data_IF_981797675510
#
_entry.id   IF_981797675510
#
_cell.length_a   1.000
_cell.length_b   1.000
_cell.length_c   1.000
_cell.angle_alpha   90.00
_cell.angle_beta   90.00
_cell.angle_gamma   90.00
#
_symmetry.space_group_name_H-M   'P 1'
#
loop_
_entity.id
_entity.type
_entity.pdbx_description
1 polymer ?
#
# COMPACT_ATOMS: atom_id res chain seq x y z
N UNK A 1 10.60 -16.19 43.13
CA UNK A 1 11.81 -15.57 43.49
C UNK A 1 12.72 -14.64 42.87
N UNK A 2 12.58 -13.50 43.62
CA UNK A 2 13.56 -12.06 43.01
C UNK A 2 13.32 -12.05 41.35
N UNK A 3 12.31 -10.84 40.92
CA UNK A 3 12.94 -10.16 39.37
C UNK A 3 13.20 -8.76 40.67
N UNK A 4 14.23 -9.30 41.21
CA UNK A 4 15.38 -7.89 41.60
C UNK A 4 15.60 -7.43 40.33
N UNK A 5 15.53 -5.78 40.13
CA UNK A 5 16.08 -4.81 39.65
C UNK A 5 17.38 -4.94 38.34
N UNK A 6 16.68 -5.21 37.14
CA UNK A 6 18.23 -5.00 35.78
C UNK A 6 18.95 -3.70 36.43
N UNK A 7 20.29 -4.40 35.95
CA UNK A 7 21.28 -3.24 36.04
C UNK A 7 21.93 -2.63 34.96
N UNK A 8 21.88 -1.69 35.14
CA UNK A 8 21.68 -0.69 33.86
C UNK A 8 22.27 -0.77 32.70
N UNK A 9 23.13 -1.32 32.52
CA UNK A 9 24.98 -1.64 31.26
C UNK A 9 24.89 -2.67 31.21
N UNK A 10 24.34 -3.51 30.26
CA UNK A 10 24.25 -4.81 29.60
C UNK A 10 24.89 -4.71 28.53
N UNK A 11 25.81 -5.62 27.69
CA UNK A 11 26.53 -5.89 26.50
C UNK A 11 26.22 -6.96 25.79
N UNK A 12 25.20 -7.10 24.66
CA UNK A 12 25.39 -8.22 24.06
C UNK A 12 26.78 -8.50 22.89
N UNK A 13 27.27 -10.09 23.11
CA UNK A 13 28.51 -10.46 22.44
C UNK A 13 27.73 -11.82 21.71
N UNK A 14 28.11 -11.40 20.15
CA UNK A 14 27.74 -12.16 19.39
C UNK A 14 29.05 -13.15 19.19
N UNK A 15 29.19 -14.56 19.40
CA UNK A 15 30.73 -15.41 19.67
C UNK A 15 30.26 -16.89 19.46
N UNK A 16 31.15 -16.93 18.56
CA UNK A 16 30.91 -18.81 19.00
C UNK A 16 31.94 -19.70 19.76
N UNK A 17 31.31 -19.99 20.78
CA UNK A 17 32.48 -20.37 21.90
C UNK A 17 31.20 -20.72 23.16
N UNK A 18 31.86 -21.67 23.68
CA UNK A 18 30.98 -22.43 25.02
C UNK A 18 30.79 -21.49 26.04
N UNK A 19 29.51 -21.70 26.80
CA UNK A 19 29.64 -21.28 27.90
C UNK A 19 30.58 -21.13 28.91
N UNK A 20 31.72 -21.49 29.36
CA UNK A 20 33.25 -21.64 30.08
C UNK A 20 33.94 -20.16 30.02
N UNK A 21 33.87 -20.24 28.47
CA UNK A 21 35.39 -19.25 28.39
C UNK A 21 35.00 -17.90 28.94
N UNK A 22 33.71 -17.51 27.93
CA UNK A 22 33.80 -16.22 27.72
C UNK A 22 33.69 -15.55 29.56
N UNK A 23 33.11 -16.46 30.51
CA UNK A 23 33.31 -16.00 31.73
C UNK A 23 34.46 -15.47 31.95
N UNK A 24 35.52 -16.81 32.16
CA UNK A 24 36.45 -16.75 32.11
C UNK A 24 37.81 -15.49 31.98
N UNK A 25 37.81 -15.39 30.49
CA UNK A 25 38.34 -14.56 29.72
C UNK A 25 37.76 -13.00 30.20
N UNK A 26 36.61 -12.97 30.42
CA UNK A 26 35.95 -11.53 31.22
C UNK A 26 36.85 -11.35 32.41
N UNK A 27 37.26 -12.55 33.41
CA UNK A 27 37.92 -12.33 34.61
C UNK A 27 38.87 -12.30 34.64
N UNK A 28 39.75 -12.48 33.51
CA UNK A 28 41.13 -12.82 33.18
C UNK A 28 41.53 -11.15 32.40
N UNK A 29 40.87 -10.26 31.80
CA UNK A 29 40.86 -9.27 30.71
C UNK A 29 40.03 -8.28 31.43
N UNK A 30 39.08 -8.58 32.22
CA UNK A 30 38.40 -7.16 32.90
C UNK A 30 38.04 -7.60 33.51
N UNK A 31 38.24 -6.54 35.13
CA UNK A 31 38.37 -6.99 36.72
C UNK A 31 37.04 -6.14 36.68
N UNK A 32 36.21 -5.84 35.89
CA UNK A 32 34.96 -4.72 36.82
C UNK A 32 33.62 -5.25 35.49
N UNK A 33 33.13 -6.69 35.56
CA UNK A 33 31.89 -7.02 35.52
C UNK A 33 31.06 -7.52 36.14
N UNK A 34 29.32 -7.29 36.30
CA UNK A 34 28.76 -8.22 37.23
C UNK A 34 28.38 -9.76 36.99
N UNK A 35 28.10 -10.17 36.21
CA UNK A 35 27.51 -11.12 35.68
C UNK A 35 28.24 -10.86 33.97
N UNK A 36 28.55 -12.61 33.28
CA UNK A 36 28.56 -12.72 31.86
C UNK A 36 27.94 -14.31 32.10
N UNK A 37 26.80 -14.09 30.53
CA UNK A 37 25.56 -15.41 30.68
C UNK A 37 25.84 -15.46 28.91
N UNK A 38 25.49 -16.60 28.64
CA UNK A 38 25.44 -17.20 27.34
C UNK A 38 24.08 -18.07 26.90
N UNK A 39 23.39 -17.06 25.93
CA UNK A 39 22.19 -17.80 25.67
C UNK A 39 22.36 -19.80 25.12
N UNK A 40 21.61 -20.40 25.92
CA UNK A 40 22.05 -21.86 25.13
C UNK A 40 20.09 -21.96 24.80
N UNK A 41 20.24 -23.27 23.63
CA UNK A 41 18.81 -23.50 23.57
C UNK A 41 18.16 -25.00 24.75
N UNK A 42 17.30 -24.42 25.11
CA UNK A 42 16.59 -25.46 26.68
C UNK A 42 16.22 -26.82 25.92
N UNK A 43 16.44 -27.74 24.43
CA UNK A 43 16.14 -28.61 24.52
C UNK A 43 17.18 -29.26 24.16
N UNK A 44 18.42 -28.66 23.53
CA UNK A 44 19.55 -29.12 22.93
C UNK A 44 20.50 -28.83 23.84
N UNK A 45 20.92 -27.77 25.12
CA UNK A 45 21.95 -27.72 25.26
C UNK A 45 22.82 -26.73 24.53
N UNK A 46 22.25 -26.62 23.46
CA UNK A 46 23.73 -26.04 22.47
C UNK A 46 23.51 -24.27 22.28
N UNK A 47 25.03 -23.48 22.17
CA UNK A 47 25.35 -22.04 22.58
C UNK A 47 24.17 -21.46 20.96
N UNK A 48 22.99 -20.72 21.20
CA UNK A 48 22.86 -19.68 20.45
C UNK A 48 23.97 -18.62 19.99
N UNK A 49 24.88 -18.69 19.94
CA UNK A 49 25.93 -17.73 19.55
C UNK A 49 26.03 -16.18 20.19
N UNK A 50 24.79 -16.29 21.34
CA UNK A 50 24.92 -14.94 21.97
C UNK A 50 25.27 -15.12 23.33
N UNK A 51 26.04 -14.10 23.65
CA UNK A 51 26.28 -13.62 25.36
C UNK A 51 26.11 -12.25 25.72
N UNK A 52 25.59 -12.35 26.83
CA UNK A 52 25.55 -11.24 27.76
C UNK A 52 26.27 -10.88 29.01
N UNK A 53 27.37 -9.68 28.61
CA UNK A 53 27.65 -9.09 29.74
C UNK A 53 27.06 -7.81 30.05
N UNK A 54 26.76 -8.03 32.01
CA UNK A 54 26.69 -7.01 32.89
C UNK A 54 27.53 -6.53 33.57
N UNK A 55 27.16 -5.01 33.57
CA UNK A 55 28.31 -4.26 34.55
C UNK A 55 27.85 -3.50 35.47
N UNK A 56 28.45 -2.80 36.56
CA UNK A 56 28.40 -2.38 37.91
C UNK A 56 28.11 -0.70 37.50
N UNK A 57 28.74 -0.41 36.23
CA UNK A 57 28.86 0.92 35.67
C UNK A 57 28.80 1.02 34.26
N UNK A 58 28.46 2.30 33.98
CA UNK A 58 28.91 2.87 32.66
C UNK A 58 29.89 2.87 31.60
N UNK A 59 30.54 3.60 32.65
CA UNK A 59 31.93 4.00 32.40
C UNK A 59 33.09 2.54 31.85
N UNK A 60 32.43 1.42 32.89
CA UNK A 60 33.12 0.14 32.89
C UNK A 60 32.40 -0.49 31.56
N UNK A 61 31.13 -0.20 30.87
CA UNK A 61 30.43 -0.79 30.07
C UNK A 61 31.20 -0.22 28.75
N UNK A 62 31.32 0.95 28.52
CA UNK A 62 31.95 2.00 27.34
C UNK A 62 33.60 1.26 27.30
N UNK A 63 34.06 1.56 28.02
CA UNK A 63 35.53 0.94 28.01
C UNK A 63 35.47 -0.36 27.45
N UNK A 64 35.07 -1.51 27.88
CA UNK A 64 35.01 -2.55 27.37
C UNK A 64 34.43 -2.63 25.80
N UNK A 65 33.74 -1.75 25.72
CA UNK A 65 33.13 -1.88 23.98
C UNK A 65 34.20 -1.27 23.20
N UNK A 66 35.14 -0.28 23.34
CA UNK A 66 35.93 0.34 23.00
C UNK A 66 36.90 -0.19 22.86
N UNK A 67 37.33 -1.29 24.21
CA UNK A 67 38.59 -1.66 24.00
C UNK A 67 38.05 -3.08 23.63
N UNK A 68 37.02 -3.54 22.79
CA UNK A 68 37.23 -4.78 21.96
C UNK A 68 36.26 -4.37 20.65
N UNK A 69 35.49 -3.45 20.26
CA UNK A 69 35.12 -2.97 18.72
C UNK A 69 36.28 -3.83 17.88
N UNK A 70 37.45 -4.12 17.92
CA UNK A 70 37.80 -4.83 16.52
C UNK A 70 38.33 -6.72 17.58
N UNK A 71 38.02 -6.64 18.87
CA UNK A 71 38.59 -7.80 19.32
C UNK A 71 38.38 -9.41 19.03
N UNK A 72 39.21 -9.89 18.89
CA UNK A 72 38.83 -11.49 19.00
C UNK A 72 39.11 -12.09 20.28
N UNK A 73 37.74 -13.19 20.70
CA UNK A 73 37.58 -14.20 21.87
C UNK A 73 38.10 -15.73 21.07
N UNK A 74 38.93 -16.09 21.71
CA UNK A 74 39.46 -17.35 21.17
C UNK A 74 39.40 -17.76 19.47
N UNK A 75 39.94 -16.52 18.64
CA UNK A 75 40.64 -16.54 17.57
C UNK A 75 38.94 -16.29 16.82
N UNK A 76 38.08 -16.25 17.16
CA UNK A 76 36.74 -15.76 16.80
C UNK A 76 36.43 -14.23 16.87
N UNK A 77 36.46 -13.54 15.87
CA UNK A 77 35.66 -12.03 15.82
C UNK A 77 34.48 -12.07 16.36
N UNK A 78 34.57 -10.99 17.17
CA UNK A 78 33.12 -10.68 18.30
C UNK A 78 32.54 -9.36 17.66
N UNK A 79 31.12 -9.25 17.42
CA UNK A 79 30.57 -7.81 17.53
C UNK A 79 29.76 -7.89 19.34
N UNK A 80 30.18 -6.54 18.93
CA UNK A 80 29.49 -5.81 20.91
C UNK A 80 28.38 -4.81 20.51
N UNK A 81 27.15 -4.95 21.18
CA UNK A 81 25.84 -4.17 20.93
C UNK A 81 25.61 -4.44 22.66
N UNK A 82 24.85 -3.11 22.73
CA UNK A 82 24.00 -2.59 24.05
C UNK A 82 22.65 -3.03 23.79
N UNK A 83 22.53 -4.04 24.79
CA UNK A 83 21.35 -4.71 24.96
C UNK A 83 20.17 -3.56 25.37
N UNK A 84 19.35 -3.92 24.59
CA UNK A 84 17.96 -2.93 24.60
C UNK A 84 17.40 -3.28 25.87
N UNK A 85 16.60 -2.18 26.31
CA UNK A 85 16.07 -2.42 27.77
C UNK A 85 14.59 -2.92 26.92
N UNK A 86 14.07 -3.78 27.98
CA UNK A 86 12.72 -4.68 28.18
C UNK A 86 11.47 -3.39 28.91
N UNK A 87 11.32 -2.52 27.75
CA UNK A 87 10.11 -1.59 28.50
C UNK A 87 9.50 -0.46 27.86
N UNK A 88 10.43 -0.23 26.56
CA UNK A 88 9.37 1.09 25.82
C UNK A 88 8.31 0.29 25.09
N UNK A 89 7.49 -0.41 25.40
CA UNK A 89 6.78 -1.04 24.50
C UNK A 89 5.37 -0.27 23.93
N UNK A 90 5.10 1.31 24.21
CA UNK A 90 4.02 1.60 23.85
C UNK A 90 4.17 2.95 22.66
N UNK A 91 5.21 2.66 21.92
CA UNK A 91 5.36 3.42 20.32
C UNK A 91 5.87 2.06 19.87
N UNK A 92 5.39 1.62 19.56
CA UNK A 92 5.30 -0.22 19.21
C UNK A 92 5.56 -0.40 17.78
N UNK A 93 4.57 0.39 17.12
CA UNK A 93 4.24 0.20 15.72
C UNK A 93 5.26 1.49 14.81
N UNK A 94 5.59 3.06 15.58
CA UNK A 94 6.78 3.33 14.89
C UNK A 94 8.21 3.61 14.68
N UNK A 95 8.68 2.60 16.05
CA UNK A 95 9.67 2.02 16.59
C UNK A 95 10.56 0.92 15.78
N UNK A 96 9.32 -0.15 15.62
CA UNK A 96 9.53 -1.06 15.28
C UNK A 96 9.84 -1.15 13.51
N UNK A 97 8.77 -0.07 12.83
CA UNK A 97 9.26 0.47 11.54
C UNK A 97 10.39 0.88 10.90
N UNK A 98 10.88 1.97 12.23
CA UNK A 98 12.44 2.40 12.11
C UNK A 98 13.07 1.75 12.01
N UNK A 99 13.26 0.78 13.27
CA UNK A 99 14.33 -0.13 13.49
C UNK A 99 14.56 -1.27 12.19
N UNK A 100 12.94 -1.38 11.79
CA UNK A 100 13.04 -2.39 10.71
C UNK A 100 13.85 -2.38 9.49
N UNK A 101 13.44 -0.64 8.99
CA UNK A 101 14.13 -0.19 8.50
C UNK A 101 15.41 0.40 8.19
N UNK A 102 15.95 0.88 9.03
CA UNK A 102 17.74 0.77 9.44
C UNK A 102 18.22 -0.67 9.73
N UNK A 103 17.79 -1.69 10.13
CA UNK A 103 18.03 -3.11 10.05
C UNK A 103 18.59 -3.44 8.63
N UNK A 104 17.65 -2.66 7.72
CA UNK A 104 17.30 -3.05 6.06
C UNK A 104 18.51 -2.52 5.14
N UNK A 105 18.88 -0.82 5.59
CA UNK A 105 19.88 -0.36 4.93
C UNK A 105 21.36 -0.97 4.68
N UNK A 106 21.31 -1.99 5.71
CA UNK A 106 23.08 -2.61 5.76
C UNK A 106 22.55 -3.95 4.93
N UNK A 107 21.91 -4.54 3.85
CA UNK A 107 21.46 -5.69 3.34
C UNK A 107 21.21 -5.73 1.80
N UNK A 108 21.23 -4.18 1.36
CA UNK A 108 20.41 -3.99 0.09
C UNK A 108 21.65 -4.12 -0.97
N UNK A 109 21.39 -4.93 -1.71
CA UNK A 109 22.32 -5.55 -3.14
C UNK A 109 21.41 -4.91 -4.61
N UNK A 110 20.88 -5.09 -4.31
CA UNK A 110 19.77 -4.00 -5.38
C UNK A 110 19.74 -3.05 -5.21
N UNK A 111 20.50 -1.41 -5.95
CA UNK A 111 20.17 -0.09 -5.92
C UNK A 111 18.96 0.53 -6.76
N UNK A 112 19.07 -0.28 -8.17
CA UNK A 112 17.94 0.41 -8.88
C UNK A 112 17.45 -0.90 -9.80
N UNK A 113 16.45 -0.65 -10.43
CA UNK A 113 15.59 -1.61 -11.17
C UNK A 113 15.52 -0.75 -12.42
N UNK A 114 15.00 -2.06 -13.70
CA UNK A 114 15.27 -1.57 -15.07
C UNK A 114 13.68 -2.32 -15.33
N UNK A 115 12.84 -1.42 -15.51
CA UNK A 115 11.50 -1.62 -16.46
C UNK A 115 11.41 -2.13 -17.81
N UNK A 116 10.98 -3.30 -18.58
CA UNK A 116 11.06 -3.65 -19.50
C UNK A 116 10.19 -3.10 -20.51
N UNK A 117 8.60 -2.62 -19.65
CA UNK A 117 7.99 -1.79 -20.38
C UNK A 117 6.59 -2.97 -20.50
N UNK A 118 5.92 -2.20 -21.38
CA UNK A 118 4.41 -2.94 -22.35
C UNK A 118 4.75 -3.54 -23.01
N UNK A 119 5.80 -3.21 -24.13
CA UNK A 119 5.93 -3.87 -25.84
C UNK A 119 7.17 -3.69 -26.20
N UNK A 120 8.08 -4.29 -26.36
CA UNK A 120 9.52 -4.62 -26.70
C UNK A 120 9.84 -3.64 -28.45
N UNK A 121 9.08 -3.46 -29.34
CA UNK A 121 8.76 -2.43 -30.05
C UNK A 121 9.04 -1.00 -30.12
N UNK A 122 9.93 -0.25 -30.10
CA UNK A 122 10.07 0.68 -29.69
C UNK A 122 9.02 1.90 -30.95
N UNK A 123 8.42 1.75 -32.17
CA UNK A 123 7.66 2.22 -32.68
C UNK A 123 6.42 2.01 -32.33
N UNK A 124 6.19 1.23 -32.07
CA UNK A 124 4.43 0.56 -30.91
C UNK A 124 5.06 1.95 -29.81
N UNK A 125 5.37 1.49 -28.95
CA UNK A 125 5.98 2.27 -27.81
C UNK A 125 5.61 4.09 -27.86
N UNK A 126 6.33 4.39 -29.05
CA UNK A 126 6.11 5.96 -29.23
C UNK A 126 4.63 6.34 -29.88
N UNK A 127 3.91 5.28 -30.51
CA UNK A 127 2.84 5.32 -31.05
C UNK A 127 1.86 5.64 -29.53
N UNK A 128 1.67 4.60 -28.76
CA UNK A 128 1.24 4.49 -27.19
C UNK A 128 1.57 5.50 -26.13
N UNK A 129 2.89 6.45 -26.58
CA UNK A 129 3.10 7.55 -26.01
C UNK A 129 1.99 8.48 -25.66
N UNK A 130 1.65 9.35 -27.17
CA UNK A 130 0.73 9.98 -27.41
C UNK A 130 -0.69 9.44 -26.92
N UNK A 131 -1.13 8.22 -26.91
CA UNK A 131 -1.90 7.79 -26.36
C UNK A 131 -2.73 8.25 -25.24
N UNK A 132 -1.56 7.49 -24.33
CA UNK A 132 -1.09 7.52 -22.74
C UNK A 132 -1.47 8.67 -22.42
N UNK A 133 -0.64 9.58 -23.23
CA UNK A 133 -0.29 11.48 -22.67
C UNK A 133 -2.09 11.76 -22.85
N UNK A 134 -2.76 11.77 -23.80
CA UNK A 134 -4.30 12.15 -24.32
C UNK A 134 -4.78 11.36 -23.13
N UNK A 135 -4.67 10.51 -22.80
CA UNK A 135 -5.33 9.41 -21.87
C UNK A 135 -5.44 10.38 -20.22
N UNK A 136 -3.74 10.79 -19.64
CA UNK A 136 -3.50 11.25 -18.49
C UNK A 136 -4.40 12.76 -18.32
N UNK A 137 -4.26 13.39 -20.31
CA UNK A 137 -4.90 14.45 -19.87
C UNK A 137 -6.49 14.85 -19.78
N UNK A 138 -6.97 13.54 -20.26
CA UNK A 138 -8.60 13.39 -19.84
C UNK A 138 -8.62 13.25 -19.09
N UNK A 139 -7.96 12.22 -17.98
CA UNK A 139 -8.42 12.02 -16.67
C UNK A 139 -8.58 13.22 -15.71
N UNK A 140 -7.34 14.08 -15.85
CA UNK A 140 -6.89 15.21 -15.68
C UNK A 140 -8.11 16.30 -15.39
N UNK A 141 -8.56 16.50 -16.82
CA UNK A 141 -9.69 17.10 -17.64
C UNK A 141 -10.65 16.81 -16.64
N UNK A 142 -10.92 15.58 -16.71
CA UNK A 142 -12.48 15.14 -16.54
C UNK A 142 -12.80 14.93 -14.64
N UNK A 143 -11.69 14.42 -14.13
CA UNK A 143 -11.80 14.44 -12.86
C UNK A 143 -11.40 15.85 -12.27
N UNK A 144 -11.12 16.73 -12.24
CA UNK A 144 -11.22 18.62 -12.04
C UNK A 144 -12.20 18.96 -12.39
N UNK A 145 -12.71 18.76 -13.61
CA UNK A 145 -14.48 18.87 -13.54
C UNK A 145 -15.06 18.66 -13.64
N UNK A 146 -15.37 17.58 -12.08
CA UNK A 146 -15.83 16.42 -11.15
C UNK A 146 -15.70 17.71 -10.25
N UNK A 147 -14.59 17.71 -9.60
CA UNK A 147 -14.03 18.16 -8.27
C UNK A 147 -14.86 20.15 -8.34
N UNK A 148 -14.16 20.48 -9.48
CA UNK A 148 -15.11 22.03 -9.38
C UNK A 148 -16.70 22.02 -9.45
N UNK A 149 -17.27 21.17 -10.72
CA UNK A 149 -18.73 21.03 -10.46
C UNK A 149 -19.47 20.86 -8.80
N UNK A 150 -18.70 19.87 -8.45
CA UNK A 150 -19.65 19.26 -7.22
C UNK A 150 -19.34 20.32 -6.16
N UNK A 151 -18.08 21.06 -6.07
CA UNK A 151 -17.94 22.18 -5.02
C UNK A 151 -18.39 23.31 -4.87
N UNK A 152 -18.71 23.58 -5.99
CA UNK A 152 -19.52 25.02 -6.64
C UNK A 152 -20.77 24.79 -6.62
N UNK A 153 -21.36 23.78 -6.51
CA UNK A 153 -22.75 23.12 -6.36
C UNK A 153 -23.68 22.90 -5.63
N UNK A 154 -24.57 22.60 -5.26
CA UNK A 154 -25.36 21.96 -4.33
C UNK A 154 -25.13 20.56 -3.93
N UNK A 155 -25.21 19.82 -5.06
CA UNK A 155 -24.48 18.77 -5.01
C UNK A 155 -23.89 18.03 -3.84
N UNK A 156 -22.62 18.98 -3.87
CA UNK A 156 -21.79 18.12 -2.25
C UNK A 156 -22.54 18.01 -1.36
N UNK A 157 -23.55 18.78 -0.94
CA UNK A 157 -24.39 18.49 -0.30
C UNK A 157 -25.35 16.73 0.07
N UNK A 158 -24.87 16.41 -0.97
CA UNK A 158 -25.70 14.94 -1.49
C UNK A 158 -24.71 13.69 -1.37
N UNK A 159 -24.62 12.83 -0.65
CA UNK A 159 -23.69 12.11 -0.03
C UNK A 159 -23.28 11.35 -1.51
N UNK A 160 -23.84 10.94 -2.32
CA UNK A 160 -23.08 10.61 -3.52
C UNK A 160 -21.83 11.35 -4.30
N UNK A 161 -23.02 12.38 -4.34
CA UNK A 161 -21.36 13.03 -5.35
C UNK A 161 -20.34 13.56 -4.08
N UNK A 162 -20.79 13.31 -2.73
CA UNK A 162 -19.54 13.87 -2.12
C UNK A 162 -18.48 12.58 -2.08
N UNK A 163 -18.67 11.51 -2.41
CA UNK A 163 -17.95 10.73 -2.02
C UNK A 163 -17.02 10.34 -3.95
N UNK A 164 -18.52 10.88 -4.65
CA UNK A 164 -17.65 11.03 -6.27
C UNK A 164 -16.55 12.08 -6.10
N UNK A 165 -16.30 13.46 -5.26
CA UNK A 165 -15.44 14.25 -5.25
C UNK A 165 -13.67 13.91 -4.86
N UNK A 166 -14.11 12.88 -3.84
CA UNK A 166 -13.09 11.99 -3.12
C UNK A 166 -13.05 10.77 -3.98
N UNK A 167 -13.42 10.55 -4.63
CA UNK A 167 -13.17 9.07 -5.94
C UNK A 167 -12.29 9.80 -6.95
N UNK A 168 -12.89 11.52 -7.35
CA UNK A 168 -11.66 11.68 -8.59
C UNK A 168 -10.75 12.39 -7.70
N UNK A 169 -10.79 12.73 -6.73
CA UNK A 169 -9.32 12.87 -6.11
C UNK A 169 -8.58 11.45 -6.11
N UNK A 170 -8.71 10.36 -5.58
CA UNK A 170 -8.36 9.52 -5.71
C UNK A 170 -7.98 9.19 -6.98
N UNK A 171 -8.45 9.12 -7.96
CA UNK A 171 -8.17 9.08 -9.61
C UNK A 171 -7.28 10.10 -9.85
N UNK A 172 -6.92 10.97 -9.57
CA UNK A 172 -6.29 11.89 -9.97
C UNK A 172 -5.21 12.28 -9.21
N UNK A 173 -4.35 11.81 -8.13
CA UNK A 173 -3.43 11.00 -7.16
C UNK A 173 -2.71 9.86 -7.46
N UNK A 174 -3.85 9.31 -7.92
CA UNK A 174 -3.51 7.45 -8.76
C UNK A 174 -2.72 7.70 -10.14
N UNK A 175 -3.61 8.35 -10.88
CA UNK A 175 -2.69 8.82 -12.27
C UNK A 175 -1.62 9.17 -12.32
N UNK A 176 -1.73 10.13 -11.56
CA UNK A 176 -0.56 11.19 -11.43
C UNK A 176 1.03 10.51 -10.66
N UNK A 177 0.66 9.14 -9.98
CA UNK A 177 1.77 8.31 -9.12
C UNK A 177 2.65 7.36 -10.36
N UNK A 178 1.72 6.74 -11.34
CA UNK A 178 1.69 5.80 -12.41
C UNK A 178 1.83 6.57 -13.66
N UNK A 179 1.59 7.40 -14.16
CA UNK A 179 1.16 7.79 -15.95
C UNK A 179 2.32 8.59 -16.06
N UNK A 180 2.46 9.28 -15.47
CA UNK A 180 3.98 10.14 -15.86
C UNK A 180 4.86 9.38 -16.31
N UNK A 181 5.41 8.34 -15.11
CA UNK A 181 6.26 7.41 -15.29
C UNK A 181 6.02 6.24 -16.93
N UNK A 182 5.11 6.10 -16.80
CA UNK A 182 4.80 5.50 -17.70
C UNK A 182 5.08 6.43 -19.15
N UNK A 183 4.36 7.26 -19.44
CA UNK A 183 4.58 8.24 -20.33
C UNK A 183 6.23 8.53 -20.67
N UNK A 184 7.03 8.61 -19.40
CA UNK A 184 7.93 9.10 -19.72
C UNK A 184 9.25 7.89 -19.81
N UNK A 185 8.74 6.75 -19.77
CA UNK A 185 9.48 5.31 -19.62
C UNK A 185 9.37 4.89 -21.89
N UNK A 186 7.74 5.56 -22.14
CA UNK A 186 7.16 5.00 -23.42
C UNK A 186 8.80 5.90 -24.29
N UNK A 187 8.69 7.13 -23.46
CA UNK A 187 10.36 7.90 -24.44
C UNK A 187 11.12 7.80 -24.19
N UNK A 188 11.70 7.33 -23.19
CA UNK A 188 13.21 7.04 -22.30
C UNK A 188 13.84 5.66 -23.16
N UNK A 189 15.04 6.00 -23.81
CA UNK A 189 15.89 4.52 -24.10
C UNK A 189 16.65 3.76 -23.03
N UNK A 190 16.16 4.12 -21.90
CA UNK A 190 16.60 3.23 -20.41
C UNK A 190 15.70 4.00 -19.15
N UNK A 191 15.13 3.13 -18.98
CA UNK A 191 13.81 2.86 -17.65
C UNK A 191 14.16 2.75 -16.40
N UNK A 192 15.03 3.18 -15.78
CA UNK A 192 15.40 3.08 -14.42
C UNK A 192 15.12 3.41 -13.62
N UNK A 193 14.42 2.83 -12.78
CA UNK A 193 13.48 3.57 -11.10
C UNK A 193 14.95 2.75 -10.11
N UNK A 194 14.54 4.38 -9.09
CA UNK A 194 15.21 3.68 -8.02
C UNK A 194 14.60 3.04 -7.20
N UNK A 195 15.48 2.25 -6.06
CA UNK A 195 14.48 1.18 -5.06
C UNK A 195 13.77 1.76 -4.36
N UNK A 196 14.48 3.15 -3.82
CA UNK A 196 13.57 4.06 -3.11
C UNK A 196 12.22 4.21 -3.52
N UNK A 197 12.60 5.12 -4.87
CA UNK A 197 11.12 5.47 -5.79
C UNK A 197 10.00 4.15 -6.10
N UNK A 198 10.91 2.81 -6.60
CA UNK A 198 9.66 1.88 -6.39
C UNK A 198 8.97 1.21 -5.75
N UNK A 199 9.63 1.63 -4.11
CA UNK A 199 8.79 1.45 -2.81
C UNK A 199 7.76 2.52 -2.54
N UNK A 200 8.38 3.48 -3.01
CA UNK A 200 7.52 4.52 -2.73
C UNK A 200 6.16 4.60 -3.56
N UNK A 201 6.12 4.63 -4.83
CA UNK A 201 5.38 4.42 -6.08
C UNK A 201 4.30 2.78 -5.40
N UNK A 202 4.81 1.74 -4.81
CA UNK A 202 4.25 0.37 -4.61
C UNK A 202 3.38 1.23 -3.20
N UNK A 203 3.80 1.69 -2.54
CA UNK A 203 2.62 2.33 -1.66
C UNK A 203 1.80 2.84 -1.98
N UNK A 204 2.41 4.44 -2.56
CA UNK A 204 1.55 5.21 -2.74
C UNK A 204 -0.16 4.51 -3.57
N UNK A 205 0.67 3.95 -4.78
CA UNK A 205 -0.35 3.05 -5.65
C UNK A 205 -1.60 2.19 -5.14
N UNK A 206 -1.03 1.67 -3.92
CA UNK A 206 -1.91 0.39 -2.84
C UNK A 206 -2.61 1.61 -2.35
N UNK A 207 -1.89 2.33 -1.78
CA UNK A 207 -3.11 3.19 -0.54
C UNK A 207 -3.88 4.01 -1.48
N UNK A 208 -3.64 4.46 -2.62
CA UNK A 208 -4.38 5.42 -2.97
C UNK A 208 -6.02 3.86 -3.88
N UNK A 209 -5.30 3.40 -4.52
CA UNK A 209 -6.33 2.35 -4.82
C UNK A 209 -7.18 1.60 -3.84
N UNK A 210 -6.57 1.22 -2.47
CA UNK A 210 -7.02 0.79 -1.42
C UNK A 210 -8.25 1.92 -1.24
N UNK A 211 -8.50 2.88 -0.41
CA UNK A 211 -9.38 3.83 -0.79
C UNK A 211 -10.12 4.07 -1.32
N UNK A 212 -9.83 4.16 -2.48
CA UNK A 212 -10.67 4.20 -3.86
C UNK A 212 -11.82 2.85 -3.73
N UNK A 213 -11.37 1.86 -3.71
CA UNK A 213 -11.70 0.59 -3.49
C UNK A 213 -12.76 0.63 -2.26
N UNK A 214 -12.59 1.45 -1.10
CA UNK A 214 -13.89 1.75 0.31
C UNK A 214 -14.46 2.90 -0.51
N UNK A 215 -14.41 3.88 -1.22
CA UNK A 215 -15.29 5.03 -1.54
C UNK A 215 -16.17 4.47 -2.49
N UNK A 216 -16.08 2.98 -2.94
CA UNK A 216 -16.57 2.17 -4.30
C UNK A 216 -17.49 1.71 -3.43
N UNK A 217 -17.67 0.74 -2.18
CA UNK A 217 -18.09 0.30 -1.52
C UNK A 217 -19.32 1.30 -0.57
N UNK A 218 -18.87 2.57 -0.48
CA UNK A 218 -19.33 3.74 0.22
C UNK A 218 -20.77 4.35 -0.33
N UNK A 219 -20.49 4.33 -1.84
CA UNK A 219 -21.22 4.79 -3.08
C UNK A 219 -22.17 3.96 -2.82
N UNK A 220 -21.98 2.54 -3.15
CA UNK A 220 -23.35 1.29 -3.02
C UNK A 220 -23.86 0.98 -1.63
N UNK A 221 -23.02 1.37 -0.89
CA UNK A 221 -24.07 1.53 0.51
C UNK A 221 -24.72 2.58 0.23
N UNK A 222 -24.60 3.69 0.15
CA UNK A 222 -25.91 5.25 -0.56
C UNK A 222 -26.63 4.55 -1.12
N UNK A 223 -26.51 3.97 -2.06
CA UNK A 223 -27.28 3.24 -3.40
C UNK A 223 -28.34 2.91 -2.53
N UNK A 224 -27.88 1.72 -2.37
CA UNK A 224 -28.06 0.51 -1.49
C UNK A 224 -29.42 1.25 -0.55
N UNK A 225 -28.76 2.09 0.39
CA UNK A 225 -29.72 2.76 1.53
C UNK A 225 -31.05 3.42 1.00
N UNK A 226 -30.86 4.43 -0.02
CA UNK A 226 -31.41 5.29 -0.62
C UNK A 226 -33.07 4.69 -1.41
N UNK A 227 -32.37 3.20 -1.54
CA UNK A 227 -33.52 2.81 -2.27
C UNK A 227 -34.87 1.39 -1.35
N UNK A 228 -33.72 0.61 -0.70
CA UNK A 228 -34.16 0.10 0.26
C UNK A 228 -34.72 0.63 1.60
N UNK A 229 -34.54 1.74 2.30
CA UNK A 229 -34.60 2.08 3.37
C UNK A 229 -35.12 3.92 3.08
N UNK A 230 -35.85 4.54 2.08
CA UNK A 230 -35.67 5.60 1.61
C UNK A 230 -36.45 6.76 2.86
N UNK A 231 -37.26 6.01 3.70
CA UNK A 231 -37.80 6.75 4.87
C UNK A 231 -36.45 7.13 5.72
N UNK A 232 -35.31 6.29 6.23
CA UNK A 232 -34.65 6.44 7.11
C UNK A 232 -33.21 7.00 6.51
N UNK A 233 -33.23 7.20 5.17
CA UNK A 233 -31.94 7.80 4.59
C UNK A 233 -31.36 8.79 4.88
N UNK A 234 -31.97 9.84 5.16
CA UNK A 234 -31.29 10.90 5.54
C UNK A 234 -30.82 11.23 7.53
N UNK A 235 -31.14 9.81 8.12
CA UNK A 235 -30.92 9.60 9.60
C UNK A 235 -29.27 8.68 8.76
N UNK A 236 -29.85 7.67 8.21
CA UNK A 236 -28.65 6.93 8.10
C UNK A 236 -27.49 7.56 7.31
N UNK A 237 -27.56 8.06 6.06
CA UNK A 237 -26.66 8.08 5.34
C UNK A 237 -26.58 10.03 5.43
N UNK A 238 -26.14 10.72 6.36
CA UNK A 238 -25.77 11.79 6.68
C UNK A 238 -24.13 11.99 6.76
N UNK A 239 -24.22 13.90 6.74
CA UNK A 239 -22.44 14.03 6.61
C UNK A 239 -21.11 13.79 7.32
N UNK A 240 -21.55 13.51 8.89
CA UNK A 240 -20.97 12.74 9.82
C UNK A 240 -20.87 11.25 9.33
N UNK A 241 -21.34 10.35 9.09
CA UNK A 241 -21.30 9.17 8.16
C UNK A 241 -20.69 9.11 7.76
N UNK A 242 -20.71 9.86 6.15
CA UNK A 242 -20.30 9.82 4.95
C UNK A 242 -18.52 10.13 5.63
N UNK A 243 -18.12 11.29 6.47
CA UNK A 243 -16.80 11.55 6.96
C UNK A 243 -15.86 10.36 7.50
N UNK A 244 -17.05 9.89 8.28
CA UNK A 244 -16.30 8.48 8.94
C UNK A 244 -16.21 7.22 7.99
N UNK A 245 -17.19 7.21 7.31
CA UNK A 245 -16.44 6.04 5.65
C UNK A 245 -15.45 6.58 5.42
N UNK A 246 -15.37 7.97 5.24
CA UNK A 246 -14.07 8.43 3.94
C UNK A 246 -12.79 8.22 5.06
N UNK A 247 -12.53 8.56 6.00
CA UNK A 247 -11.91 8.16 7.65
C UNK A 247 -11.61 7.20 7.39
N UNK A 248 -12.14 5.96 7.67
CA UNK A 248 -12.12 4.48 7.50
C UNK A 248 -11.76 4.04 6.44
N UNK A 249 -12.03 4.71 5.07
CA UNK A 249 -11.10 3.87 4.23
C UNK A 249 -9.92 4.73 3.68
N UNK A 250 -9.57 5.47 4.19
CA UNK A 250 -7.74 6.11 4.90
C UNK A 250 -7.43 4.96 5.58
N UNK A 251 -8.05 4.68 6.86
CA UNK A 251 -7.42 3.87 7.72
C UNK A 251 -6.88 2.15 7.60
N UNK A 252 -7.89 1.79 6.91
CA UNK A 252 -8.11 0.90 5.89
C UNK A 252 -6.89 0.52 4.83
N UNK A 253 -7.37 1.79 3.96
CA UNK A 253 -5.94 1.97 3.29
C UNK A 253 -4.70 1.66 3.40
N UNK A 254 -4.75 2.74 4.35
CA UNK A 254 -2.74 2.81 5.07
C UNK A 254 -2.82 1.52 5.73
N UNK A 255 -3.33 0.64 6.30
CA UNK A 255 -2.97 -0.33 6.81
C UNK A 255 -2.72 -1.55 6.49
N UNK A 256 -3.57 -1.75 5.54
CA UNK A 256 -3.07 -2.35 3.94
C UNK A 256 -1.60 -2.25 3.27
N UNK A 257 -1.73 -1.22 2.44
CA UNK A 257 -0.39 -0.93 2.09
C UNK A 257 0.91 -0.56 3.02
N UNK A 258 0.35 -0.48 4.58
CA UNK A 258 1.65 -0.46 5.77
C UNK A 258 2.54 -1.82 5.50
N UNK A 259 1.27 -2.70 5.34
CA UNK A 259 1.25 -4.03 5.53
C UNK A 259 2.08 -4.92 4.60
N UNK A 260 1.90 -4.42 3.39
CA UNK A 260 2.37 -5.21 2.34
C UNK A 260 3.54 -4.48 1.71
N UNK A 261 3.57 -3.02 2.22
CA UNK A 261 5.07 -2.58 2.50
C UNK A 261 6.37 -3.37 3.32
N UNK A 262 5.77 -3.35 4.59
CA UNK A 262 6.55 -3.88 5.27
C UNK A 262 6.77 -5.44 5.04
N UNK A 263 6.01 -6.43 4.22
CA UNK A 263 6.14 -7.61 3.64
C UNK A 263 7.24 -7.52 2.02
N UNK A 264 7.48 -6.58 2.04
CA UNK A 264 8.05 -6.76 0.12
C UNK A 264 9.23 -5.89 0.94
N UNK A 265 9.73 -5.18 1.99
CA UNK A 265 10.95 -4.50 2.24
C UNK A 265 11.43 -6.02 2.83
N UNK A 266 10.88 -6.70 3.57
CA UNK A 266 11.50 -8.13 4.26
C UNK A 266 11.83 -9.03 3.42
N UNK A 267 11.74 -8.92 2.11
CA UNK A 267 12.51 -10.00 0.86
C UNK A 267 13.30 -9.61 0.83
N UNK A 268 14.61 -10.49 0.56
CA UNK A 268 15.73 -10.45 -0.10
C UNK A 268 15.87 -10.64 -1.65
N UNK A 269 16.16 -9.59 -2.14
CA UNK A 269 16.05 -8.88 -3.45
C UNK A 269 17.78 -9.07 -4.32
N UNK A 270 17.83 -10.19 -4.63
CA UNK A 270 19.11 -10.51 -5.37
C UNK A 270 19.16 -11.53 -6.62
N UNK A 271 17.79 -11.34 -7.52
CA UNK A 271 17.51 -11.38 -8.74
C UNK A 271 18.57 -10.44 -9.60
N UNK A 272 17.98 -10.82 -11.23
CA UNK A 272 18.37 -9.81 -11.87
C UNK A 272 17.23 -8.38 -11.45
N UNK A 273 18.38 -6.77 -12.03
CA UNK A 273 17.64 -5.74 -11.53
C UNK A 273 16.30 -5.36 -12.58
N UNK A 274 15.94 -6.46 -13.47
CA UNK A 274 15.01 -6.28 -14.63
C UNK A 274 13.66 -6.44 -13.94
N UNK A 275 12.55 -5.58 -13.95
CA UNK A 275 10.86 -5.82 -13.87
C UNK A 275 10.64 -5.68 -15.46
N UNK A 276 9.59 -7.34 -15.22
CA UNK A 276 8.93 -7.40 -16.49
C UNK A 276 7.55 -6.41 -16.33
N UNK A 277 7.65 -4.90 -16.19
CA UNK A 277 5.99 -4.80 -15.66
C UNK A 277 6.41 -3.08 -16.31
N UNK A 278 5.43 -2.12 -15.95
CA UNK A 278 6.17 -0.65 -16.34
C UNK A 278 5.37 0.28 -15.51
N UNK A 279 5.18 -0.61 -14.59
CA UNK A 279 5.00 -0.04 -12.81
C UNK A 279 5.46 -1.10 -11.79
N UNK A 280 6.04 -0.65 -10.84
CA UNK A 280 6.35 -0.74 -9.16
C UNK A 280 4.92 -1.65 -8.40
N UNK A 281 5.18 -3.00 -9.48
CA UNK A 281 3.76 -3.75 -8.40
C UNK A 281 4.50 -4.99 -7.61
N UNK A 282 3.60 -5.55 -6.63
CA UNK A 282 4.29 -6.47 -5.73
C UNK A 282 4.65 -8.05 -6.20
N UNK A 283 4.04 -8.57 -7.54
CA UNK A 283 4.00 -9.20 -8.65
C UNK A 283 5.29 -9.41 -9.20
N UNK A 284 5.57 -8.70 -9.84
CA UNK A 284 6.81 -8.63 -10.33
C UNK A 284 7.86 -8.67 -9.19
N UNK A 285 7.35 -7.88 -8.79
CA UNK A 285 8.67 -7.92 -7.45
C UNK A 285 9.15 -8.86 -7.26
N UNK A 286 8.15 -9.78 -6.33
CA UNK A 286 8.23 -11.27 -5.88
C UNK A 286 9.51 -11.99 -7.15
N UNK A 287 9.20 -12.21 -8.36
CA UNK A 287 10.22 -12.49 -9.40
C UNK A 287 11.47 -12.31 -9.34
N UNK A 288 11.71 -11.55 -8.51
CA UNK A 288 13.40 -10.62 -7.95
C UNK A 288 14.04 -11.53 -6.80
N UNK A 289 12.99 -12.25 -6.21
CA UNK A 289 13.43 -12.78 -4.92
C UNK A 289 14.43 -13.76 -4.94
N UNK A 290 15.47 -14.31 -4.24
CA UNK A 290 15.83 -15.42 -3.95
C UNK A 290 16.05 -16.65 -3.71
N UNK A 291 14.73 -16.34 -2.32
CA UNK A 291 14.18 -17.35 -1.63
C UNK A 291 12.93 -17.65 -2.38
N UNK A 292 12.60 -18.92 -2.08
CA UNK A 292 10.93 -19.86 -2.47
C UNK A 292 10.29 -18.40 -1.85
N UNK A 293 9.38 -17.97 -2.83
CA UNK A 293 8.46 -17.28 -2.96
C UNK A 293 6.98 -17.96 -2.37
N UNK A 294 6.85 -19.10 -2.30
CA UNK A 294 5.40 -19.45 -2.47
C UNK A 294 4.63 -19.40 -1.06
N UNK A 295 5.13 -18.79 0.10
CA UNK A 295 4.70 -18.35 1.05
C UNK A 295 4.23 -17.27 0.89
N UNK A 296 5.12 -15.88 0.45
CA UNK A 296 4.74 -15.05 -0.10
C UNK A 296 3.58 -14.45 -1.11
N UNK A 297 3.83 -15.21 -1.66
CA UNK A 297 2.76 -15.39 -2.93
C UNK A 297 1.65 -15.88 -2.64
N UNK A 298 1.44 -16.44 -1.91
CA UNK A 298 0.13 -17.27 -1.32
C UNK A 298 -0.75 -15.67 -0.17
N UNK A 299 0.66 -15.61 0.71
CA UNK A 299 0.12 -14.48 1.47
C UNK A 299 -0.69 -13.09 0.63
N UNK A 300 0.62 -12.47 -0.40
CA UNK A 300 0.00 -11.77 -1.37
C UNK A 300 -1.34 -11.78 -2.10
N UNK A 301 -2.21 -13.11 -2.94
CA UNK A 301 -2.61 -13.63 -3.41
C UNK A 301 -3.67 -13.62 -2.23
N UNK A 302 -3.64 -14.25 -1.09
CA UNK A 302 -4.56 -14.14 0.19
C UNK A 302 -5.24 -12.58 0.76
N UNK A 303 -3.83 -11.74 1.17
CA UNK A 303 -4.35 -10.18 1.17
C UNK A 303 -4.83 -9.21 0.11
N UNK A 304 -4.53 -9.20 -1.01
CA UNK A 304 -4.88 -8.18 -2.35
C UNK A 304 -5.73 -8.97 -3.08
N UNK A 305 -5.98 -10.56 -3.21
CA UNK A 305 -6.79 -11.25 -4.20
C UNK A 305 -7.82 -11.14 -3.33
N UNK A 306 -7.80 -11.86 -2.54
CA UNK A 306 -9.21 -12.06 -1.78
C UNK A 306 -10.07 -11.35 -0.97
N UNK A 307 -9.18 -10.23 -0.58
CA UNK A 307 -9.98 -8.72 -0.49
C UNK A 307 -10.69 -8.13 -1.65
N UNK A 308 -9.77 -8.09 -2.71
CA UNK A 308 -11.19 -7.57 -3.90
C UNK A 308 -11.95 -8.34 -4.19
N UNK A 309 -11.59 -9.67 -4.30
CA UNK A 309 -12.97 -10.43 -4.51
C UNK A 309 -13.71 -10.58 -3.72
N UNK A 310 -13.61 -10.47 -2.55
CA UNK A 310 -14.51 -10.18 -1.09
C UNK A 310 -15.52 -9.11 -1.76
N UNK A 311 -14.90 -7.89 -1.86
CA UNK A 311 -15.33 -6.42 -1.78
C UNK A 311 -16.08 -6.57 -3.57
N UNK A 312 -15.43 -6.86 -4.40
CA UNK A 312 -16.43 -7.80 -5.35
C UNK A 312 -17.63 -8.40 -5.30
N UNK A 313 -17.43 -9.11 -4.65
CA UNK A 313 -19.13 -10.03 -4.04
C UNK A 313 -20.12 -9.94 -3.09
N UNK A 314 -19.90 -8.38 -1.99
CA UNK A 314 -20.62 -7.39 -1.48
C UNK A 314 -20.73 -6.61 -2.35
N UNK A 315 -20.84 -6.16 -3.57
CA UNK A 315 -20.91 -5.31 -4.38
C UNK A 315 -22.00 -6.02 -5.08
N UNK A 316 -21.67 -6.82 -5.44
CA UNK A 316 -22.56 -8.20 -6.35
C UNK A 316 -23.91 -8.08 -6.05
N UNK A 317 -23.70 -8.72 -4.53
CA UNK A 317 -24.83 -8.97 -3.72
C UNK A 317 -25.36 -7.63 -3.01
N UNK A 318 -24.91 -6.64 -3.25
CA UNK A 318 -25.56 -5.58 -2.54
C UNK A 318 -26.53 -4.70 -4.13
N UNK A 319 -26.05 -5.02 -4.90
CA UNK A 319 -26.69 -5.00 -6.05
C UNK A 319 -27.76 -5.87 -6.62
N UNK A 320 -27.55 -7.44 -6.33
CA UNK A 320 -29.27 -8.08 -6.57
C UNK A 320 -30.14 -7.75 -5.86
N UNK A 321 -29.35 -6.87 -4.88
CA UNK A 321 -30.52 -6.88 -3.45
C UNK A 321 -31.29 -5.36 -4.10
N UNK A 322 -30.63 -4.64 -4.45
CA UNK A 322 -31.30 -3.09 -4.88
C UNK A 322 -32.20 -3.84 -6.05
N UNK A 323 -31.34 -4.74 -7.83
CA UNK A 323 -32.19 -5.20 -7.97
C UNK A 323 -33.55 -5.75 -7.61
N UNK A 324 -33.73 -6.68 -6.85
CA UNK A 324 -34.87 -7.29 -6.28
C UNK A 324 -35.75 -6.29 -5.48
N UNK A 325 -35.58 -5.08 -5.15
CA UNK A 325 -36.39 -4.57 -4.25
C UNK A 325 -37.03 -3.41 -5.70
N UNK A 326 -36.39 -3.01 -6.44
CA UNK A 326 -36.69 -2.27 -7.29
C UNK A 326 -37.98 -3.03 -8.04
N UNK A 327 -38.09 -4.24 -7.74
CA UNK A 327 -39.60 -5.33 -8.80
C UNK A 327 -40.76 -4.50 -8.25
N UNK A 328 -40.57 -4.25 -6.62
CA UNK A 328 -41.75 -3.32 -6.50
C UNK A 328 -42.05 -2.17 -6.29
N UNK A 329 -41.17 -1.18 -7.13
CA UNK A 329 -41.09 -0.34 -7.21
C UNK A 329 -41.87 0.23 -9.01
N UNK A 330 -42.43 1.73 -8.65
CA UNK A 330 -43.24 2.44 -10.01
C UNK A 330 -42.30 2.03 -11.55
N UNK A 331 -42.70 1.88 -12.24
CA UNK A 331 -42.36 1.75 -13.53
C UNK A 331 -41.15 3.35 -13.70
N UNK A 332 -41.55 4.00 -13.57
CA UNK A 332 -40.31 5.62 -13.65
C UNK A 332 -39.68 5.60 -12.13
N UNK A 333 -39.61 4.97 -11.15
CA UNK A 333 -39.09 5.07 -10.42
C UNK A 333 -37.88 3.76 -10.47
N UNK A 334 -38.26 2.95 -11.28
CA UNK A 334 -37.28 1.54 -11.84
C UNK A 334 -36.44 2.19 -12.65
N UNK A 335 -36.62 3.02 -13.63
CA UNK A 335 -36.00 3.47 -14.63
C UNK A 335 -34.74 4.91 -14.46
N UNK A 336 -35.45 5.76 -13.20
CA UNK A 336 -34.57 6.57 -12.45
C UNK A 336 -33.29 5.46 -11.87
N UNK A 337 -33.78 4.43 -11.15
CA UNK A 337 -33.05 3.55 -9.99
C UNK A 337 -31.50 2.95 -11.14
N UNK A 338 -32.18 2.64 -12.08
CA UNK A 338 -31.63 1.54 -12.83
C UNK A 338 -30.55 2.65 -13.62
N UNK A 339 -30.99 4.06 -14.13
CA UNK A 339 -30.21 4.79 -14.84
C UNK A 339 -28.86 5.46 -13.89
N UNK A 340 -29.22 5.19 -12.95
CA UNK A 340 -28.31 6.03 -12.29
C UNK A 340 -27.15 4.59 -11.24
N UNK A 341 -27.98 3.61 -11.24
CA UNK A 341 -27.16 2.25 -10.52
C UNK A 341 -26.19 1.75 -11.83
N UNK A 342 -26.96 1.79 -12.95
CA UNK A 342 -25.61 1.23 -14.26
C UNK A 342 -24.39 1.89 -14.29
N UNK A 343 -24.52 3.35 -13.82
CA UNK A 343 -23.10 3.93 -13.71
C UNK A 343 -22.01 3.13 -12.90
N UNK A 344 -22.62 3.44 -11.54
CA UNK A 344 -22.06 2.66 -10.68
C UNK A 344 -21.28 1.48 -10.91
N UNK A 345 -22.22 0.43 -11.39
CA UNK A 345 -22.09 -0.96 -11.72
C UNK A 345 -21.01 -1.32 -13.07
N UNK A 346 -21.09 -0.22 -13.70
CA UNK A 346 -20.00 0.03 -14.96
C UNK A 346 -18.43 0.22 -14.24
N UNK A 347 -18.59 1.08 -13.59
CA UNK A 347 -17.00 1.63 -12.64
C UNK A 347 -16.94 0.62 -11.99
N UNK A 348 -17.33 -0.34 -10.97
CA UNK A 348 -16.85 -1.45 -10.35
C UNK A 348 -16.32 -2.80 -11.46
N UNK A 349 -17.68 -3.12 -12.13
CA UNK A 349 -16.87 -4.17 -13.27
C UNK A 349 -15.46 -3.80 -14.17
N UNK A 350 -15.60 -2.55 -14.27
CA UNK A 350 -14.47 -1.77 -15.14
C UNK A 350 -12.88 -2.11 -14.13
N UNK A 351 -13.26 -1.33 -12.99
CA UNK A 351 -11.89 -1.55 -11.75
C UNK A 351 -11.80 -2.59 -11.61
N UNK A 352 -12.80 -3.59 -10.71
CA UNK A 352 -12.60 -5.07 -10.25
C UNK A 352 -12.56 -6.02 -11.08
N UNK A 353 -12.82 -6.30 -12.50
CA UNK A 353 -12.34 -7.57 -13.10
C UNK A 353 -11.03 -7.30 -13.42
N UNK A 354 -10.58 -6.54 -14.32
CA UNK A 354 -8.77 -7.05 -14.56
C UNK A 354 -8.20 -6.85 -13.23
N UNK A 355 -8.43 -6.24 -11.75
CA UNK A 355 -7.90 -6.30 -10.73
C UNK A 355 -7.91 -8.06 -10.22
N UNK A 356 -8.82 -8.47 -10.27
CA UNK A 356 -9.40 -9.61 -9.64
C UNK A 356 -8.18 -10.51 -10.99
N UNK A 357 -8.54 -10.49 -11.74
CA UNK A 357 -7.64 -11.04 -12.79
C UNK A 357 -6.52 -11.44 -12.35
N UNK A 358 -5.69 -9.76 -12.68
CA UNK A 358 -4.42 -9.85 -11.78
C UNK A 358 -4.12 -10.84 -10.72
N UNK A 359 -4.88 -10.18 -9.40
CA UNK A 359 -4.35 -10.74 -8.27
C UNK A 359 -4.55 -12.24 -8.00
N UNK A 360 -5.56 -12.61 -8.47
CA UNK A 360 -6.15 -14.36 -8.14
C UNK A 360 -4.89 -15.16 -8.61
N UNK A 361 -4.60 -15.16 -9.96
CA UNK A 361 -3.36 -16.03 -10.15
C UNK A 361 -2.01 -15.71 -9.90
N UNK A 362 -0.72 -16.81 -9.13
CA UNK A 362 0.05 -16.42 -8.85
C UNK A 362 0.92 -15.83 -9.70
N UNK A 363 2.18 -15.42 -8.85
CA UNK A 363 3.23 -14.54 -9.52
C UNK A 363 4.09 -15.64 -10.07
N UNK A 364 4.14 -15.30 -11.71
CA UNK A 364 5.13 -16.27 -12.14
C UNK A 364 4.43 -17.15 -13.40
N UNK A 365 3.19 -17.19 -13.39
CA UNK A 365 1.95 -17.54 -14.30
C UNK A 365 2.47 -17.01 -15.62
N UNK A 366 2.31 -17.49 -16.75
CA UNK A 366 2.11 -16.95 -18.43
C UNK A 366 1.11 -16.26 -18.25
N UNK A 367 0.75 -15.24 -17.74
CA UNK A 367 -0.29 -13.99 -17.37
C UNK A 367 0.31 -12.50 -18.61
N UNK A 368 -0.97 -11.82 -18.81
CA UNK A 368 -0.61 -10.35 -19.57
C UNK A 368 -0.98 -9.73 -18.78
N UNK A 369 -0.13 -9.64 -17.08
CA UNK A 369 -0.33 -8.64 -15.98
C UNK A 369 -0.18 -7.47 -16.23
N UNK A 370 0.95 -6.91 -17.05
CA UNK A 370 1.06 -5.73 -17.58
C UNK A 370 -0.06 -5.16 -18.55
N UNK A 371 -0.38 -6.10 -19.98
CA UNK A 371 -1.46 -5.53 -20.14
C UNK A 371 -2.35 -5.05 -20.06
N UNK A 372 -3.22 -5.79 -18.49
CA UNK A 372 -4.23 -6.13 -18.15
C UNK A 372 -4.60 -5.01 -17.14
N UNK A 373 -3.31 -4.48 -16.47
CA UNK A 373 -3.31 -3.95 -15.90
C UNK A 373 -3.60 -2.45 -15.66
N UNK A 374 -3.20 -1.66 -17.33
CA UNK A 374 -3.79 -0.79 -18.03
C UNK A 374 -5.17 -0.67 -17.55
N UNK A 375 -5.65 -1.23 -17.72
CA UNK A 375 -7.33 -0.83 -17.35
C UNK A 375 -7.56 -0.51 -15.98
N UNK A 376 -6.82 -1.35 -15.21
CA UNK A 376 -7.62 -0.72 -13.71
C UNK A 376 -6.42 0.74 -13.61
N UNK A 377 -4.91 0.68 -14.38
CA UNK A 377 -4.25 2.28 -13.91
C UNK A 377 -4.99 3.19 -14.66
N UNK A 378 -4.84 2.96 -16.19
CA UNK A 378 -5.76 4.15 -16.60
C UNK A 378 -6.54 3.98 -17.07
N UNK A 379 -7.07 3.02 -18.15
CA UNK A 379 -8.36 2.79 -18.43
C UNK A 379 -10.01 3.49 -17.71
N UNK A 380 -9.66 2.65 -16.17
CA UNK A 380 -10.78 3.07 -15.43
C UNK A 380 -11.13 4.28 -15.16
N UNK A 381 -9.85 5.25 -14.22
CA UNK A 381 -9.89 6.57 -14.18
C UNK A 381 -10.35 7.54 -15.33
N UNK A 382 -10.25 7.50 -16.10
CA UNK A 382 -10.09 8.22 -17.51
C UNK A 382 -11.97 7.89 -17.93
N UNK A 383 -12.58 6.37 -17.53
CA UNK A 383 -13.22 6.68 -18.39
C UNK A 383 -14.87 6.97 -16.86
N UNK A 384 -14.10 6.94 -15.42
CA UNK A 384 -14.93 7.38 -14.21
C UNK A 384 -15.35 8.47 -14.30
N UNK A 385 -14.94 10.04 -15.16
CA UNK A 385 -15.35 11.13 -15.14
C UNK A 385 -17.03 11.00 -16.23
N UNK A 386 -16.10 10.36 -17.19
CA UNK A 386 -17.71 10.30 -18.46
C UNK A 386 -18.64 9.49 -18.32
N UNK A 387 -18.32 8.47 -17.49
CA UNK A 387 -19.54 7.43 -16.75
C UNK A 387 -20.59 8.41 -15.64
N UNK A 388 -20.13 9.31 -15.00
CA UNK A 388 -20.92 10.18 -13.98
C UNK A 388 -21.06 11.28 -14.24
N UNK A 389 -20.27 11.72 -15.59
CA UNK A 389 -20.91 12.91 -15.86
C UNK A 389 -22.19 12.97 -17.21
N UNK A 390 -21.32 12.49 -17.74
CA UNK A 390 -22.03 12.17 -19.14
C UNK A 390 -23.25 11.47 -19.44
N UNK A 391 -23.59 10.77 -18.29
CA UNK A 391 -24.79 9.79 -18.12
C UNK A 391 -25.60 10.01 -16.91
N UNK A 392 -25.13 10.97 -16.31
CA UNK A 392 -26.29 11.71 -15.04
C UNK A 392 -26.83 13.39 -15.57
N UNK A 393 -27.65 12.98 -15.31
CA UNK A 393 -28.67 14.65 -16.13
C UNK A 393 -28.27 15.84 -14.82
N UNK A 394 -28.48 15.32 -13.75
CA UNK A 394 -28.47 16.16 -12.53
C UNK A 394 -26.77 16.34 -12.64
N UNK A 395 -25.80 15.94 -12.50
CA UNK A 395 -24.20 16.26 -13.39
C UNK A 395 -24.22 17.67 -14.42
N UNK A 396 -25.09 17.16 -15.51
CA UNK A 396 -25.06 17.99 -16.85
C UNK A 396 -25.84 19.25 -16.58
N UNK A 397 -26.38 19.20 -15.70
CA UNK A 397 -27.48 20.08 -15.06
C UNK A 397 -26.61 21.31 -14.66
N UNK A 398 -25.79 20.64 -13.50
CA UNK A 398 -24.96 21.50 -12.26
C UNK A 398 -23.38 21.79 -12.99
N UNK A 399 -23.32 21.42 -14.11
CA UNK A 399 -21.86 21.79 -14.98
C UNK A 399 -22.33 22.78 -16.03
N UNK A 400 -23.69 22.97 -16.72
CA UNK A 400 -24.17 24.32 -17.38
C UNK A 400 -24.12 25.53 -16.24
N UNK A 401 -24.67 25.20 -15.53
CA UNK A 401 -25.15 26.78 -14.08
C UNK A 401 -23.40 26.81 -13.83
N UNK A 402 -22.51 26.11 -13.22
CA UNK A 402 -21.38 26.44 -13.24
C UNK A 402 -20.65 27.24 -13.98
N UNK A 403 -20.66 26.57 -15.64
CA UNK A 403 -19.76 27.14 -16.72
C UNK A 403 -20.28 28.62 -16.61
N UNK A 404 -22.02 28.84 -16.55
CA UNK A 404 -22.06 30.09 -17.12
C UNK A 404 -21.46 31.00 -15.97
N UNK A 405 -21.81 30.32 -14.55
CA UNK A 405 -21.80 31.53 -13.65
C UNK A 405 -20.35 31.91 -13.84
N UNK A 406 -18.75 31.02 -13.93
CA UNK A 406 -17.53 31.45 -14.79
C UNK A 406 -17.59 32.08 -15.47
N UNK A 407 -18.63 31.93 -16.91
CA UNK A 407 -18.16 32.81 -17.85
C UNK A 407 -18.58 34.40 -17.29
N UNK A 408 -19.93 34.66 -16.51
CA UNK A 408 -19.63 35.62 -15.99
C UNK A 408 -18.93 36.35 -14.82
N UNK A 409 -18.43 35.61 -14.18
CA UNK A 409 -17.23 36.37 -13.40
C UNK A 409 -16.19 36.92 -14.39
N UNK A 410 -15.43 35.90 -14.85
CA UNK A 410 -14.47 36.41 -16.32
C UNK A 410 -14.61 37.76 -17.10
N UNK A 411 -16.06 38.42 -17.09
CA UNK A 411 -16.41 39.23 -17.84
C UNK A 411 -16.49 40.37 -16.96
N UNK A 412 -16.47 40.20 -15.81
CA UNK A 412 -16.57 41.55 -14.53
C UNK A 412 -14.99 41.69 -14.74
#
# INVERSE_FOLDING_TARGET
MDEGSRMAYEIVINLIIREGHLRSYFTEYFLSFAQARIVTDRETGSSKRIGFVDFNSEENAKAVKEAMEDGEIDRNKVTLDWAKLKGEDELGFSCALFTHLEFMENHKNVTEFVFMGLWENRQVELLFFLLFLLCYLAVLMGNTVILLTVNYSHLIEQPMYYFLCHLSLMDLCYTSTVVPRLIKDLAAATKNISYNECMTQLFTAHLLAGVEIFILVSMALDRYVAIVKPLHYMAIMNRKKCNMLIVMAWVVGFWHSIALLLMVLSLPFCGPNHINHYLCDVKPLLKLVCKDIHVVSILVIANSGMVVVAIFLVLVASYILILYNLRTRSSAGRRKALSTCSSHVMVVVLFFVPCIYTYVLPAGSENKDKEISVFYTVIAPMLNPLIYTLRNTEMKSAMRKVWSQMSHSELK
#
